data_IF_937266956507
#
_entry.id   IF_937266956507
#
_cell.length_a   1.000
_cell.length_b   1.000
_cell.length_c   1.000
_cell.angle_alpha   90.00
_cell.angle_beta   90.00
_cell.angle_gamma   90.00
#
_symmetry.space_group_name_H-M   'P 1'
#
loop_
_entity.id
_entity.type
_entity.pdbx_description
1 polymer ?
#
# COMPACT_ATOMS: atom_id res chain seq x y z
N UNK A 1 14.55 -3.23 -20.62
CA UNK A 1 13.87 -3.42 -19.68
C UNK A 1 12.10 -4.14 -19.84
N UNK A 2 11.90 -4.66 -19.01
CA UNK A 2 10.66 -5.05 -19.38
C UNK A 2 9.60 -4.90 -18.40
N UNK A 3 8.30 -4.49 -19.32
CA UNK A 3 6.96 -3.82 -18.76
C UNK A 3 6.88 -4.42 -17.59
N UNK A 4 5.92 -3.78 -16.83
CA UNK A 4 5.88 -4.32 -15.09
C UNK A 4 4.20 -4.70 -15.60
N UNK A 5 4.14 -5.78 -15.01
CA UNK A 5 3.02 -6.64 -15.04
C UNK A 5 2.25 -6.20 -13.63
N UNK A 6 0.47 -5.74 -14.36
CA UNK A 6 -0.15 -4.96 -13.03
C UNK A 6 -0.90 -6.43 -12.06
N UNK A 7 -1.18 -5.82 -11.00
CA UNK A 7 -2.00 -7.05 -10.11
C UNK A 7 -2.77 -6.06 -9.62
N UNK A 8 -3.91 -6.87 -8.74
CA UNK A 8 -5.19 -6.39 -8.53
C UNK A 8 -5.27 -6.11 -6.79
N UNK A 9 -5.75 -4.93 -6.15
CA UNK A 9 -6.45 -4.98 -5.15
C UNK A 9 -8.07 -5.78 -5.23
N UNK A 10 -8.62 -6.66 -4.05
CA UNK A 10 -9.66 -7.46 -4.34
C UNK A 10 -9.85 -8.17 -3.21
N UNK A 11 -11.13 -7.53 -2.97
CA UNK A 11 -11.97 -8.38 -1.57
C UNK A 11 -12.80 -9.66 -2.53
N UNK A 12 -13.37 -10.48 -2.04
CA UNK A 12 -13.81 -11.69 -1.81
C UNK A 12 -14.72 -11.99 -3.42
N UNK A 13 -15.44 -11.09 -3.25
CA UNK A 13 -16.55 -10.60 -4.22
C UNK A 13 -15.93 -10.04 -5.78
N UNK A 14 -15.05 -9.30 -5.70
CA UNK A 14 -14.08 -8.76 -6.82
C UNK A 14 -13.19 -9.71 -7.57
N UNK A 15 -12.50 -10.49 -6.64
CA UNK A 15 -11.43 -11.83 -6.88
C UNK A 15 -12.94 -12.72 -7.74
N UNK A 16 -13.93 -12.68 -7.23
CA UNK A 16 -14.87 -13.55 -7.99
C UNK A 16 -15.30 -13.19 -9.29
N UNK A 17 -15.24 -12.18 -9.71
CA UNK A 17 -16.05 -11.38 -10.76
C UNK A 17 -14.06 -11.22 -11.84
N UNK A 18 -12.89 -11.10 -11.23
CA UNK A 18 -12.08 -11.19 -11.64
C UNK A 18 -11.10 -12.52 -11.70
N UNK A 19 -11.35 -13.76 -11.90
CA UNK A 19 -10.52 -14.96 -11.21
C UNK A 19 -9.97 -15.16 -12.69
N UNK A 20 -10.47 -15.48 -13.32
CA UNK A 20 -10.50 -15.40 -14.86
C UNK A 20 -9.12 -14.70 -15.08
N UNK A 21 -9.13 -13.64 -15.31
CA UNK A 21 -8.22 -12.21 -16.00
C UNK A 21 -6.93 -12.55 -14.82
N UNK A 22 -7.23 -12.76 -13.45
CA UNK A 22 -6.24 -12.85 -12.70
C UNK A 22 -5.13 -14.43 -12.68
N UNK A 23 -5.87 -15.72 -12.79
CA UNK A 23 -5.15 -16.69 -12.66
C UNK A 23 -4.36 -17.13 -14.06
N UNK A 24 -5.51 -16.54 -15.36
CA UNK A 24 -4.69 -16.90 -16.48
C UNK A 24 -3.35 -16.24 -16.71
N UNK A 25 -3.13 -15.65 -16.01
CA UNK A 25 -1.79 -14.56 -15.96
C UNK A 25 -0.95 -14.43 -14.59
N UNK A 26 -1.17 -14.97 -13.46
CA UNK A 26 -0.33 -15.20 -12.47
C UNK A 26 -0.40 -13.90 -11.77
N UNK A 27 -1.60 -13.13 -12.16
CA UNK A 27 -1.30 -11.77 -11.62
C UNK A 27 -0.94 -11.59 -10.03
N UNK A 28 -0.32 -10.83 -9.47
CA UNK A 28 -0.04 -10.48 -8.64
C UNK A 28 -2.02 -9.85 -7.42
N UNK A 29 -1.71 -10.33 -6.28
CA UNK A 29 -3.15 -9.93 -5.75
C UNK A 29 -2.41 -9.07 -4.66
N UNK A 30 -3.39 -8.15 -4.07
CA UNK A 30 -3.75 -8.00 -2.48
C UNK A 30 -5.00 -7.66 -1.95
N UNK A 31 -5.34 -8.69 -0.59
CA UNK A 31 -6.43 -8.77 -0.21
C UNK A 31 -6.98 -7.76 0.59
N UNK A 32 -7.94 -7.68 0.72
CA UNK A 32 -8.75 -6.36 1.16
C UNK A 32 -9.60 -6.58 2.03
N UNK A 33 -10.03 -7.92 2.64
CA UNK A 33 -10.94 -7.80 3.06
C UNK A 33 -10.96 -8.07 4.94
N UNK A 34 -9.17 -7.75 4.96
CA UNK A 34 -8.83 -7.86 6.46
C UNK A 34 -8.92 -6.24 7.00
N UNK A 35 -8.87 -5.18 6.29
CA UNK A 35 -8.56 -4.20 6.66
C UNK A 35 -9.53 -3.56 8.17
N UNK A 36 -10.59 -3.77 8.48
CA UNK A 36 -11.73 -3.45 9.11
C UNK A 36 -11.13 -3.82 10.56
N UNK A 37 -11.05 -3.37 11.66
CA UNK A 37 -10.98 -3.69 13.02
C UNK A 37 -12.07 -4.93 13.17
N UNK A 38 -13.29 -4.83 13.39
CA UNK A 38 -14.46 -5.68 13.32
C UNK A 38 -13.98 -7.14 12.75
N UNK A 39 -13.04 -7.05 12.01
CA UNK A 39 -12.94 -8.34 10.64
C UNK A 39 -11.79 -8.48 11.79
N UNK A 40 -10.87 -8.07 11.63
CA UNK A 40 -9.13 -8.53 12.50
C UNK A 40 -9.22 -8.73 14.02
N UNK A 41 -10.36 -7.91 14.64
CA UNK A 41 -10.40 -8.42 16.10
C UNK A 41 -10.80 -8.97 16.39
N UNK A 42 -11.49 -10.14 15.47
CA UNK A 42 -12.87 -11.06 15.59
C UNK A 42 -11.95 -12.68 15.11
N UNK A 43 -12.69 -13.58 15.24
CA UNK A 43 -12.83 -14.76 14.62
C UNK A 43 -13.09 -14.43 12.79
N UNK A 44 -11.87 -15.00 12.18
CA UNK A 44 -11.74 -14.65 10.75
C UNK A 44 -11.56 -16.03 10.11
N UNK A 45 -11.12 -17.02 10.86
CA UNK A 45 -10.82 -18.49 10.47
C UNK A 45 -11.72 -18.86 9.37
N UNK A 46 -13.17 -18.54 9.24
CA UNK A 46 -14.10 -18.88 8.16
C UNK A 46 -13.43 -17.62 6.93
N UNK A 47 -13.13 -16.62 6.84
CA UNK A 47 -12.29 -15.69 5.71
C UNK A 47 -11.21 -16.22 5.58
N UNK A 48 -10.15 -17.07 5.89
CA UNK A 48 -9.83 -17.32 5.68
C UNK A 48 -9.41 -18.69 4.61
N UNK A 49 -9.96 -19.33 5.33
CA UNK A 49 -11.10 -20.53 4.96
C UNK A 49 -11.40 -20.36 3.58
N UNK A 50 -12.31 -19.49 2.97
CA UNK A 50 -12.72 -18.95 1.95
C UNK A 50 -11.86 -18.49 0.76
N UNK A 51 -11.15 -17.61 1.52
CA UNK A 51 -9.78 -17.43 0.60
C UNK A 51 -8.78 -18.43 0.16
N UNK A 52 -8.44 -19.79 1.03
CA UNK A 52 -7.26 -20.34 0.58
C UNK A 52 -8.67 -21.28 -0.61
N UNK A 53 -9.54 -21.41 -0.29
CA UNK A 53 -10.47 -22.20 -1.71
C UNK A 53 -10.17 -21.62 -3.29
N UNK A 54 -10.53 -19.70 -2.83
CA UNK A 54 -10.48 -19.56 -3.82
C UNK A 54 -8.97 -19.48 -4.58
N UNK A 55 -7.94 -19.13 -3.77
CA UNK A 55 -6.56 -19.22 -4.51
C UNK A 55 -6.27 -20.07 -4.76
N UNK A 56 -7.18 -21.09 -5.06
CA UNK A 56 -6.53 -22.66 -5.21
C UNK A 56 -6.67 -22.69 -7.16
N UNK A 57 -4.98 -23.38 -6.92
CA UNK A 57 -4.21 -23.19 -8.61
C UNK A 57 -3.97 -21.57 -8.61
N UNK A 58 -4.26 -20.18 -8.30
CA UNK A 58 -3.13 -19.61 -8.48
C UNK A 58 -1.66 -19.23 -7.51
N UNK A 59 -1.19 -19.33 -8.40
CA UNK A 59 0.42 -18.79 -8.26
C UNK A 59 1.06 -17.50 -8.34
N UNK A 60 0.61 -16.57 -9.13
CA UNK A 60 1.36 -15.53 -8.63
C UNK A 60 1.40 -14.95 -7.09
N UNK A 61 2.05 -13.75 -7.02
CA UNK A 61 2.47 -13.57 -5.54
C UNK A 61 1.16 -12.64 -4.88
N UNK A 62 0.82 -13.19 -3.31
CA UNK A 62 -0.44 -12.82 -2.90
C UNK A 62 0.45 -11.68 -1.91
N UNK A 63 -0.51 -10.47 -1.47
CA UNK A 63 -0.20 -9.72 -0.83
C UNK A 63 -1.92 -9.51 0.28
N UNK A 64 -1.33 -8.56 0.91
CA UNK A 64 -2.77 -8.33 2.03
C UNK A 64 -2.61 -6.24 2.45
N UNK A 65 -3.79 -5.24 2.07
CA UNK A 65 -4.07 -4.67 3.08
C UNK A 65 -4.02 -4.66 4.45
N UNK A 66 -3.35 -4.75 5.05
CA UNK A 66 -3.32 -4.60 6.63
C UNK A 66 -4.27 -3.83 7.36
N UNK A 67 -4.81 -3.88 8.08
CA UNK A 67 -5.85 -3.05 9.13
C UNK A 67 -5.05 -1.90 9.48
N UNK A 68 -6.06 -0.74 9.36
CA UNK A 68 -5.80 0.58 9.07
C UNK A 68 -6.82 1.53 9.48
N UNK A 69 -7.46 1.27 9.86
CA UNK A 69 -9.12 2.44 10.43
C UNK A 69 -8.58 2.89 11.86
N UNK A 70 -8.33 3.89 12.18
CA UNK A 70 -7.71 4.66 13.25
C UNK A 70 -6.64 3.82 13.93
N UNK A 71 -5.62 3.34 13.06
CA UNK A 71 -4.41 2.70 13.88
C UNK A 71 -3.30 3.54 13.28
N UNK A 72 -2.77 4.53 14.33
CA UNK A 72 -1.41 5.29 14.81
C UNK A 72 -0.73 4.36 14.60
N UNK A 73 0.21 3.92 14.33
CA UNK A 73 2.22 3.54 14.22
C UNK A 73 2.61 4.63 14.98
N UNK A 74 2.42 5.96 15.23
CA UNK A 74 3.19 6.71 15.96
C UNK A 74 2.64 7.39 17.31
N UNK A 75 1.07 6.46 17.38
CA UNK A 75 0.63 6.91 18.73
C UNK A 75 1.26 7.25 19.83
N UNK A 76 1.28 8.38 20.50
CA UNK A 76 2.04 8.68 21.83
C UNK A 76 1.85 7.65 22.85
N UNK A 77 0.36 7.44 23.05
CA UNK A 77 0.08 6.45 24.30
C UNK A 77 0.32 5.12 24.15
N UNK A 78 1.30 4.12 25.34
CA UNK A 78 2.18 3.23 24.70
C UNK A 78 0.37 2.22 25.01
N UNK A 79 -0.61 2.29 25.80
CA UNK A 79 -1.74 1.63 25.47
C UNK A 79 -2.28 1.36 23.84
N UNK A 80 -2.77 2.39 23.34
CA UNK A 80 -3.02 2.84 22.25
C UNK A 80 -2.20 1.99 20.70
N UNK A 81 -0.82 2.43 21.40
CA UNK A 81 0.11 1.61 20.54
C UNK A 81 0.39 0.00 20.48
N UNK A 82 0.02 -0.65 21.91
CA UNK A 82 -0.26 -1.66 21.83
C UNK A 82 -1.41 -2.27 21.32
N UNK A 83 -2.88 -1.88 20.94
CA UNK A 83 -3.51 -2.08 20.61
C UNK A 83 -3.43 -2.53 19.01
N UNK A 84 -2.50 -1.09 18.59
CA UNK A 84 -2.01 -0.72 16.99
C UNK A 84 -1.17 -2.27 16.81
N UNK A 85 -0.21 -2.74 17.73
CA UNK A 85 0.66 -3.75 17.50
C UNK A 85 -0.26 -4.73 17.55
N UNK A 86 -1.01 -5.01 18.72
CA UNK A 86 -1.84 -6.33 18.34
C UNK A 86 -2.47 -6.80 17.14
N UNK A 87 -2.98 -5.20 16.25
CA UNK A 87 -3.98 -5.55 14.85
C UNK A 87 -2.72 -5.86 13.84
N UNK A 88 -1.86 -5.03 14.09
CA UNK A 88 -0.84 -5.59 12.48
C UNK A 88 -0.58 -6.70 13.07
N UNK A 89 -0.09 -7.54 13.97
CA UNK A 89 0.47 -8.74 14.38
C UNK A 89 -0.78 -9.37 13.29
N UNK A 90 -2.03 -9.44 14.22
CA UNK A 90 -3.25 -10.51 13.16
C UNK A 90 -3.09 -10.40 12.06
N UNK A 91 -2.69 -9.40 11.17
CA UNK A 91 -2.39 -8.96 9.61
C UNK A 91 -1.52 -9.90 9.74
N UNK A 92 -0.50 -9.68 9.93
CA UNK A 92 0.95 -10.90 9.80
C UNK A 92 0.46 -12.27 9.50
N UNK A 93 -0.72 -12.55 10.88
CA UNK A 93 -0.72 -14.14 10.84
C UNK A 93 -2.08 -14.41 10.04
N UNK A 94 -2.64 -13.74 9.42
CA UNK A 94 -3.30 -13.44 8.24
C UNK A 94 -2.48 -13.52 6.88
N UNK A 95 -1.57 -12.67 6.69
CA UNK A 95 -0.44 -12.65 5.90
C UNK A 95 0.16 -14.29 5.57
N UNK A 96 0.81 -14.52 7.19
CA UNK A 96 1.26 -15.68 6.80
C UNK A 96 -0.19 -16.91 6.37
N UNK A 97 -1.12 -17.25 6.84
CA UNK A 97 -2.04 -18.13 6.61
C UNK A 97 -2.25 -17.85 5.20
N UNK A 98 -2.55 -17.29 4.41
CA UNK A 98 -2.88 -16.94 3.24
C UNK A 98 -1.56 -17.21 1.96
N UNK A 99 -0.25 -16.85 2.76
CA UNK A 99 0.99 -17.02 1.98
C UNK A 99 1.47 -15.79 1.19
N UNK A 100 0.94 -14.89 1.99
CA UNK A 100 1.16 -13.30 1.69
C UNK A 100 2.46 -13.00 1.67
N UNK A 101 3.26 -12.47 0.87
CA UNK A 101 4.87 -12.23 1.06
C UNK A 101 4.41 -10.80 0.78
N UNK A 102 3.75 -10.15 0.68
CA UNK A 102 3.54 -8.28 1.77
C UNK A 102 2.33 -8.09 2.17
N UNK A 103 2.52 -6.88 3.52
CA UNK A 103 1.47 -6.41 3.99
C UNK A 103 1.73 -4.58 4.09
N UNK A 104 0.63 -3.97 3.55
CA UNK A 104 0.76 -2.75 3.54
C UNK A 104 -0.07 -2.14 4.59
N UNK A 105 0.72 -0.94 5.19
CA UNK A 105 -0.05 -0.53 6.52
C UNK A 105 0.64 1.03 6.16
N UNK A 106 -0.96 1.82 6.60
CA UNK A 106 -0.59 3.65 6.59
C UNK A 106 0.29 4.01 7.59
N UNK A 107 1.04 5.12 7.09
CA UNK A 107 2.30 5.98 7.35
C UNK A 107 1.16 7.47 8.14
N UNK A 108 1.86 7.19 9.56
CA UNK A 108 1.69 8.19 10.52
C UNK A 108 1.83 9.70 10.23
N UNK A 109 2.16 9.78 9.01
CA UNK A 109 2.21 11.31 8.65
C UNK A 109 0.97 12.02 7.94
N UNK A 110 0.64 13.15 8.30
CA UNK A 110 -0.26 13.76 7.76
C UNK A 110 -0.10 15.42 7.34
N UNK A 111 -1.10 15.76 6.26
CA UNK A 111 -0.25 17.49 6.20
C UNK A 111 -0.45 18.22 7.10
N UNK A 112 -1.14 17.95 8.44
CA UNK A 112 -1.30 18.89 9.69
C UNK A 112 0.57 19.01 9.95
N UNK A 113 1.14 17.87 10.48
CA UNK A 113 2.62 17.42 10.86
C UNK A 113 3.49 18.36 9.90
N UNK A 114 3.50 18.24 8.96
CA UNK A 114 4.29 19.24 7.64
C UNK A 114 4.09 20.51 7.75
N UNK A 115 3.05 20.79 7.95
CA UNK A 115 2.65 22.31 8.37
C UNK A 115 3.00 22.90 9.43
N UNK A 116 3.09 21.96 10.29
CA UNK A 116 3.41 22.74 11.70
C UNK A 116 4.64 22.10 12.02
N UNK A 117 5.58 21.46 11.78
CA UNK A 117 6.99 21.44 12.18
C UNK A 117 8.07 22.35 12.55
N UNK A 118 7.75 23.51 11.78
CA UNK A 118 8.50 24.60 12.09
C UNK A 118 8.10 25.37 13.44
N UNK A 119 6.64 25.35 13.53
CA UNK A 119 6.46 25.45 15.55
C UNK A 119 6.50 24.29 16.19
N UNK A 120 6.90 23.06 15.98
CA UNK A 120 6.84 21.69 16.82
C UNK A 120 7.87 21.01 16.46
N UNK A 121 9.62 21.86 17.01
CA UNK A 121 10.47 21.12 16.23
C UNK A 121 10.79 19.92 16.85
N UNK A 122 9.50 19.55 17.83
CA UNK A 122 10.31 18.01 18.48
C UNK A 122 9.33 16.70 17.85
N UNK A 123 8.29 17.51 17.05
CA UNK A 123 7.11 16.82 16.67
C UNK A 123 7.64 15.74 15.38
N UNK A 124 8.51 15.87 14.47
CA UNK A 124 9.14 14.43 13.26
C UNK A 124 9.87 13.68 14.26
N UNK A 125 10.68 13.91 15.50
CA UNK A 125 11.56 12.70 16.34
C UNK A 125 10.40 12.23 17.14
N UNK A 126 9.45 12.53 17.84
CA UNK A 126 7.96 11.99 18.60
C UNK A 126 7.92 11.02 17.27
N UNK A 127 6.84 11.64 16.36
CA UNK A 127 6.45 10.45 15.27
C UNK A 127 7.03 9.27 14.42
N UNK A 128 8.59 9.42 14.50
CA UNK A 128 9.88 8.82 14.44
C UNK A 128 9.81 7.48 15.09
N UNK A 129 10.23 8.18 16.40
CA UNK A 129 10.79 7.15 17.85
C UNK A 129 9.42 6.43 17.77
N UNK A 130 8.16 7.03 17.98
CA UNK A 130 7.00 6.26 17.97
C UNK A 130 6.59 5.10 16.92
N UNK A 131 6.43 5.34 16.12
CA UNK A 131 6.40 4.12 14.76
C UNK A 131 8.01 3.25 14.64
N UNK A 132 8.86 3.55 15.37
CA UNK A 132 10.01 2.53 15.25
C UNK A 132 9.54 1.90 16.47
N UNK A 133 9.30 2.25 17.73
CA UNK A 133 9.04 1.11 18.84
C UNK A 133 8.01 0.52 18.37
N UNK A 134 6.49 1.19 17.81
CA UNK A 134 5.55 0.33 17.41
C UNK A 134 5.53 -0.69 16.18
N UNK A 135 6.71 -0.57 15.51
CA UNK A 135 6.87 -1.54 14.14
C UNK A 135 7.86 -2.81 14.87
N UNK A 136 8.74 -2.24 15.77
CA UNK A 136 9.83 -2.78 15.65
C UNK A 136 9.40 -4.93 16.52
N UNK A 137 8.59 -5.07 17.30
CA UNK A 137 7.93 -6.41 17.11
C UNK A 137 7.03 -6.83 16.03
N UNK A 138 6.44 -5.90 15.26
CA UNK A 138 6.15 -6.04 14.05
C UNK A 138 6.67 -6.85 12.57
N UNK A 139 7.54 -6.20 12.41
CA UNK A 139 9.08 -6.52 11.91
C UNK A 139 9.81 -7.77 12.31
N UNK A 140 10.01 -7.95 13.55
CA UNK A 140 10.69 -9.62 13.99
C UNK A 140 9.16 -10.56 13.34
N UNK A 141 7.63 -10.43 13.51
CA UNK A 141 7.20 -11.34 13.25
C UNK A 141 7.06 -11.36 11.90
N UNK A 142 7.07 -10.06 10.88
CA UNK A 142 6.90 -10.46 9.12
C UNK A 142 8.41 -10.75 8.72
N UNK A 143 9.40 -10.66 9.71
CA UNK A 143 10.79 -11.53 8.69
C UNK A 143 10.70 -13.39 9.30
N UNK A 144 9.71 -13.62 10.48
CA UNK A 144 9.72 -14.78 10.29
C UNK A 144 9.00 -15.52 9.54
N UNK A 145 7.39 -14.77 8.88
CA UNK A 145 6.78 -15.58 7.56
C UNK A 145 7.60 -14.71 6.53
N UNK A 146 8.46 -14.25 5.91
CA UNK A 146 9.25 -13.87 4.43
C UNK A 146 7.60 -12.93 4.13
N UNK A 147 7.34 -11.98 4.75
CA UNK A 147 6.77 -10.73 4.58
C UNK A 147 7.11 -9.69 4.79
N UNK A 148 6.83 -8.27 3.97
CA UNK A 148 7.44 -7.15 3.75
C UNK A 148 6.47 -6.56 4.45
N UNK A 149 6.46 -5.37 5.04
CA UNK A 149 5.57 -4.14 5.34
C UNK A 149 5.87 -3.64 4.88
N UNK A 150 4.53 -2.50 4.09
CA UNK A 150 5.01 -1.92 3.20
C UNK A 150 4.33 -0.19 3.61
N UNK A 151 4.84 0.36 4.04
CA UNK A 151 4.58 1.88 4.76
C UNK A 151 3.83 2.72 3.26
N UNK A 152 2.79 2.87 3.24
CA UNK A 152 2.11 3.76 2.53
C UNK A 152 1.59 5.45 2.58
N UNK A 153 1.86 5.93 2.24
CA UNK A 153 1.13 7.49 2.13
C UNK A 153 -0.37 7.47 2.28
N UNK A 154 -0.91 8.05 2.78
CA UNK A 154 -2.31 8.82 2.65
C UNK A 154 -2.73 10.37 2.92
N UNK A 155 -2.16 10.96 4.00
CA UNK A 155 -2.15 12.47 4.29
C UNK A 155 -1.01 13.14 4.20
N UNK A 156 0.06 12.25 3.71
CA UNK A 156 1.58 12.89 4.13
C UNK A 156 1.72 13.47 2.72
N UNK A 157 2.34 14.98 3.09
CA UNK A 157 2.96 16.08 1.86
C UNK A 157 4.58 16.35 1.60
N UNK A 158 4.94 15.53 2.35
CA UNK A 158 6.96 15.76 2.07
C UNK A 158 7.08 13.71 2.04
N UNK A 159 7.25 13.69 0.50
CA UNK A 159 7.77 11.90 0.56
C UNK A 159 8.45 11.89 1.24
N UNK A 160 9.44 12.57 1.41
CA UNK A 160 11.08 11.99 2.42
C UNK A 160 10.49 11.45 4.03
N UNK A 161 9.27 11.86 4.46
CA UNK A 161 9.19 11.79 5.81
C UNK A 161 8.72 9.95 5.96
N UNK A 162 8.47 9.41 4.88
CA UNK A 162 8.51 8.02 4.82
C UNK A 162 9.38 7.42 5.02
N UNK A 163 10.30 7.83 3.47
CA UNK A 163 11.63 7.04 3.25
C UNK A 163 12.53 7.30 4.44
N UNK A 164 12.63 8.57 5.01
CA UNK A 164 13.62 8.48 6.13
C UNK A 164 13.42 7.72 7.14
N UNK A 165 12.32 7.72 7.39
CA UNK A 165 11.73 6.70 8.78
C UNK A 165 11.89 5.19 7.80
N UNK A 166 11.62 5.11 7.04
CA UNK A 166 11.76 3.18 6.52
C UNK A 166 13.31 3.21 7.04
N UNK A 167 14.51 4.62 6.21
CA UNK A 167 15.99 4.05 6.46
C UNK A 167 16.42 4.08 7.55
N UNK A 168 15.84 5.37 8.91
CA UNK A 168 16.69 5.17 10.23
C UNK A 168 16.15 3.68 10.80
N UNK A 169 15.08 3.37 10.41
CA UNK A 169 14.60 1.43 11.06
C UNK A 169 15.73 0.62 10.50
N UNK A 170 15.86 0.57 9.49
CA UNK A 170 17.14 0.01 8.66
C UNK A 170 16.56 -1.59 8.73
N UNK A 171 15.40 -1.93 8.42
CA UNK A 171 15.23 -3.19 8.64
C UNK A 171 14.64 -4.22 7.14
N UNK A 172 14.80 -5.05 6.42
CA UNK A 172 14.94 -6.05 5.24
C UNK A 172 13.41 -5.99 5.29
N UNK A 173 12.72 -6.37 5.78
CA UNK A 173 11.11 -6.51 5.44
C UNK A 173 10.45 -5.42 5.56
N UNK A 174 10.62 -3.77 6.20
CA UNK A 174 10.50 -2.72 5.93
C UNK A 174 10.75 -1.71 4.44
N UNK A 175 9.77 -1.96 3.41
CA UNK A 175 9.92 -1.10 2.62
C UNK A 175 8.93 0.13 1.86
N UNK A 176 8.66 1.12 1.30
CA UNK A 176 7.72 2.40 1.09
C UNK A 176 7.04 1.58 0.24
N UNK A 177 5.50 1.81 0.35
CA UNK A 177 4.52 1.67 -0.49
C UNK A 177 4.21 3.00 -1.06
N UNK A 178 3.68 3.73 -1.78
CA UNK A 178 3.20 4.76 -2.60
C UNK A 178 1.92 4.61 -3.09
N UNK A 179 0.98 5.14 -3.06
CA UNK A 179 -0.26 5.44 -3.37
C UNK A 179 -0.53 6.53 -4.58
N UNK A 180 -0.93 6.72 -5.66
CA UNK A 180 -1.18 7.65 -6.30
C UNK A 180 -1.63 8.48 -6.38
N UNK A 181 -2.89 8.13 -5.94
CA UNK A 181 -4.18 9.00 -5.57
C UNK A 181 -4.18 10.15 -4.59
N UNK A 182 -3.85 9.45 -3.78
CA UNK A 182 -3.21 10.05 -2.47
C UNK A 182 -2.29 11.09 -2.12
N UNK A 183 -0.98 10.53 -3.20
CA UNK A 183 -0.28 11.99 -3.57
C UNK A 183 -1.29 12.57 -4.69
N UNK A 184 -1.70 12.65 -5.26
CA UNK A 184 -2.37 13.37 -6.22
C UNK A 184 -3.29 14.50 -5.33
N UNK A 185 -4.13 13.99 -4.42
CA UNK A 185 -5.21 14.26 -3.17
C UNK A 185 -3.83 15.45 -2.93
N UNK A 186 -2.61 14.81 -1.76
CA UNK A 186 -1.84 16.01 -1.78
C UNK A 186 -1.59 16.96 -2.39
N UNK A 187 -0.93 16.49 -3.59
CA UNK A 187 -0.44 17.72 -4.88
C UNK A 187 -1.83 18.55 -4.83
N UNK A 188 -2.66 18.50 -4.88
CA UNK A 188 -3.95 19.14 -5.64
C UNK A 188 -4.57 19.83 -3.98
N UNK A 189 -4.61 19.29 -2.92
CA UNK A 189 -5.32 20.33 -2.04
C UNK A 189 -4.35 21.06 -0.66
N UNK A 190 -2.59 20.54 -0.95
CA UNK A 190 -1.76 21.20 0.59
C UNK A 190 -0.72 21.12 -0.33
N UNK A 191 -0.44 21.35 -1.84
CA UNK A 191 0.90 21.88 -2.39
C UNK A 191 1.94 21.13 -2.20
N UNK A 192 1.36 19.58 -1.84
CA UNK A 192 2.75 18.98 -1.97
C UNK A 192 3.72 18.72 -3.29
N UNK A 193 5.03 18.07 -3.38
CA UNK A 193 4.59 17.68 -4.52
C UNK A 193 4.00 17.08 -5.53
N UNK A 194 4.49 16.60 -7.12
CA UNK A 194 3.58 15.71 -7.94
C UNK A 194 3.79 14.18 -7.75
N UNK A 195 3.33 13.44 -8.14
CA UNK A 195 3.32 11.59 -7.69
C UNK A 195 4.60 11.49 -8.65
N UNK A 196 5.39 12.04 -9.20
CA UNK A 196 6.58 11.41 -9.93
C UNK A 196 7.62 11.76 -8.92
N UNK A 197 7.75 12.93 -8.41
CA UNK A 197 8.39 13.31 -7.10
C UNK A 197 8.81 12.13 -5.81
N UNK A 198 7.40 12.16 -5.48
CA UNK A 198 7.14 10.54 -4.74
C UNK A 198 7.44 9.55 -5.00
N UNK A 199 7.63 9.00 -6.33
CA UNK A 199 8.30 8.11 -6.44
C UNK A 199 10.00 8.37 -6.89
N UNK A 200 10.14 9.51 -7.04
CA UNK A 200 11.61 9.45 -6.91
C UNK A 200 12.64 9.92 -5.53
N UNK A 201 11.59 10.29 -4.58
CA UNK A 201 12.31 10.41 -3.26
C UNK A 201 12.54 8.90 -2.51
N UNK A 202 11.04 8.34 -3.62
CA UNK A 202 11.34 6.65 -2.57
C UNK A 202 11.87 5.39 -3.56
N UNK A 203 12.40 6.11 -4.46
CA UNK A 203 13.00 4.76 -5.46
C UNK A 203 13.70 4.06 -5.13
N UNK A 204 14.95 4.10 -4.15
CA UNK A 204 15.74 3.17 -3.39
C UNK A 204 14.60 2.52 -2.61
N UNK A 205 13.96 2.57 -2.17
CA UNK A 205 13.33 1.59 -0.78
C UNK A 205 11.68 1.41 -1.45
N UNK A 206 11.24 2.28 -2.89
CA UNK A 206 10.17 1.58 -3.30
C UNK A 206 9.48 0.36 -3.65
N UNK A 207 9.00 -0.39 -2.61
CA UNK A 207 8.62 -2.21 -3.08
C UNK A 207 7.19 -2.21 -3.60
N UNK A 208 6.58 -1.22 -3.05
CA UNK A 208 4.96 -1.62 -3.47
C UNK A 208 4.12 -0.18 -4.34
N UNK A 209 3.04 -0.27 -5.01
CA UNK A 209 2.27 0.97 -5.58
C UNK A 209 1.35 0.56 -5.52
N UNK A 210 0.27 1.59 -4.88
CA UNK A 210 -0.87 1.54 -5.48
C UNK A 210 -1.27 2.55 -6.74
N UNK A 211 -2.24 1.83 -7.93
CA UNK A 211 -2.27 2.29 -8.86
C UNK A 211 -3.99 2.89 -8.70
N UNK A 212 -4.40 4.05 -8.14
CA UNK A 212 -5.55 4.50 -8.44
C UNK A 212 -5.36 5.76 -9.22
N UNK A 213 -6.16 6.54 -10.20
CA UNK A 213 -6.54 7.58 -10.53
C UNK A 213 -7.09 8.64 -9.55
N UNK A 214 -7.24 10.10 -9.24
CA UNK A 214 -7.86 10.77 -8.97
C UNK A 214 -7.89 12.64 -9.17
N UNK A 215 -8.94 13.25 -8.88
CA UNK A 215 -8.89 14.34 -9.30
C UNK A 215 -8.08 15.82 -8.81
N UNK A 216 -7.12 15.21 -7.72
CA UNK A 216 -6.67 16.24 -6.82
C UNK A 216 -7.34 17.09 -5.70
N UNK A 217 -8.67 16.51 -5.50
CA UNK A 217 -9.70 16.90 -4.45
C UNK A 217 -10.00 16.37 -3.45
N UNK A 218 -10.12 14.47 -3.88
CA UNK A 218 -10.79 13.89 -3.06
C UNK A 218 -10.23 12.70 -3.03
N UNK A 219 -9.83 11.31 -2.30
CA UNK A 219 -9.62 10.19 -2.62
C UNK A 219 -10.87 9.74 -3.31
N UNK A 220 -10.51 9.07 -4.55
CA UNK A 220 -11.57 8.80 -5.64
C UNK A 220 -11.46 7.01 -6.05
N UNK A 221 -10.07 6.74 -5.73
CA UNK A 221 -10.23 5.42 -6.75
C UNK A 221 -10.32 5.10 -8.01
N UNK A 222 -10.64 5.84 -8.54
CA UNK A 222 -10.39 6.02 -10.43
C UNK A 222 -9.66 4.74 -10.36
N UNK A 223 -10.22 4.23 -12.03
CA UNK A 223 -9.33 3.63 -12.36
C UNK A 223 -8.53 4.69 -13.45
N UNK A 224 -7.44 4.28 -13.76
CA UNK A 224 -5.92 4.87 -14.18
C UNK A 224 -6.55 5.39 -15.37
N UNK A 225 -6.12 6.51 -15.71
CA UNK A 225 -6.82 7.43 -17.13
C UNK A 225 -8.18 7.84 -16.84
N UNK A 226 -8.96 7.91 -16.04
CA UNK A 226 -10.51 8.38 -15.50
C UNK A 226 -10.11 9.51 -14.27
N UNK A 227 -9.32 10.08 -14.42
CA UNK A 227 -8.54 11.48 -13.07
C UNK A 227 -7.53 12.20 -14.34
N UNK A 228 -6.71 12.81 -13.28
CA UNK A 228 -5.78 14.00 -13.99
C UNK A 228 -4.15 13.58 -13.99
N UNK A 229 -4.04 12.34 -13.49
CA UNK A 229 -2.88 11.57 -12.93
C UNK A 229 -2.08 11.40 -14.42
N UNK A 230 -0.72 12.21 -14.66
CA UNK A 230 -0.13 11.95 -15.70
C UNK A 230 0.57 10.93 -15.83
N UNK A 231 -0.15 9.75 -16.44
CA UNK A 231 0.16 8.05 -16.36
C UNK A 231 1.18 7.74 -16.92
N UNK A 232 1.99 8.45 -18.31
CA UNK A 232 3.17 8.20 -19.03
C UNK A 232 4.38 8.66 -18.29
N UNK A 233 4.49 9.94 -17.94
CA UNK A 233 5.45 10.44 -16.78
C UNK A 233 5.69 9.50 -15.32
N UNK A 234 4.52 8.78 -14.78
CA UNK A 234 3.86 7.87 -13.19
C UNK A 234 5.02 6.48 -14.10
N UNK A 235 4.62 6.01 -15.17
CA UNK A 235 5.00 4.63 -15.14
C UNK A 235 6.58 4.96 -16.26
N UNK A 236 7.11 5.96 -16.55
CA UNK A 236 8.18 6.11 -16.55
C UNK A 236 9.24 6.25 -15.55
N UNK A 237 8.91 6.89 -14.72
CA UNK A 237 9.43 6.98 -13.03
C UNK A 237 9.55 5.49 -12.39
N UNK A 238 8.43 4.87 -12.40
CA UNK A 238 8.37 3.49 -11.68
C UNK A 238 9.34 2.77 -12.65
N UNK A 239 9.34 2.72 -13.74
CA UNK A 239 10.85 1.79 -14.38
C UNK A 239 11.90 2.10 -14.19
N UNK A 240 12.02 3.17 -13.88
CA UNK A 240 14.05 3.11 -13.02
C UNK A 240 14.17 3.33 -11.93
N UNK A 241 13.07 2.69 -11.20
CA UNK A 241 13.11 2.13 -10.00
C UNK A 241 14.19 1.17 -9.68
N UNK A 242 14.75 0.59 -8.97
CA UNK A 242 16.18 -0.16 -8.89
C UNK A 242 15.32 -1.34 -7.88
N UNK A 243 14.43 -1.38 -7.08
CA UNK A 243 13.58 -2.11 -6.50
C UNK A 243 12.64 -3.23 -7.46
N UNK A 244 11.91 -2.45 -8.48
CA UNK A 244 11.18 -3.14 -9.52
C UNK A 244 10.02 -3.26 -8.73
N UNK A 245 8.97 -2.45 -7.98
CA UNK A 245 7.67 -2.38 -7.10
C UNK A 245 6.61 -3.53 -7.47
N UNK A 246 6.32 -3.77 -6.80
CA UNK A 246 4.82 -4.15 -7.29
C UNK A 246 3.86 -2.99 -7.40
N UNK A 247 3.19 -3.15 -8.86
CA UNK A 247 2.15 -2.49 -9.29
C UNK A 247 0.87 -2.78 -9.13
N UNK A 248 -0.33 -2.52 -8.30
CA UNK A 248 -1.63 -2.84 -7.65
C UNK A 248 -2.15 -2.08 -8.25
N UNK A 249 -3.11 -2.25 -8.90
CA UNK A 249 -4.89 -1.30 -9.55
C UNK A 249 -5.69 -1.35 -7.82
N UNK A 250 -5.58 -0.68 -7.28
CA UNK A 250 -6.06 -0.14 -5.90
C UNK A 250 -7.84 0.49 -6.71
N UNK A 251 -8.89 0.18 -7.08
CA UNK A 251 -10.01 0.61 -7.79
C UNK A 251 -11.44 0.53 -6.96
N UNK A 252 -11.94 1.87 -6.80
CA UNK A 252 -13.37 1.25 -6.12
C UNK A 252 -14.27 1.43 -7.55
N UNK A 253 -15.39 0.50 -7.20
CA UNK A 253 -16.83 0.91 -7.99
C UNK A 253 -16.60 -0.68 -8.89
N UNK A 254 -16.40 -0.14 -10.25
CA UNK A 254 -16.64 -1.19 -11.46
C UNK A 254 -15.19 -1.90 -11.74
N UNK A 255 -14.72 -2.84 -10.75
CA UNK A 255 -14.02 -3.69 -11.07
C UNK A 255 -13.86 -4.82 -12.53
N UNK A 256 -15.09 -4.86 -12.89
CA UNK A 256 -15.23 -5.79 -13.97
C UNK A 256 -14.31 -5.16 -14.92
N UNK A 257 -14.05 -3.78 -14.90
CA UNK A 257 -13.78 -2.76 -15.86
C UNK A 257 -12.05 -3.24 -15.55
N UNK A 258 -11.55 -3.81 -14.90
CA UNK A 258 -9.95 -3.41 -14.78
C UNK A 258 -9.14 -4.45 -15.46
N UNK A 259 -9.48 -5.34 -16.63
CA UNK A 259 -9.06 -6.06 -17.71
C UNK A 259 -9.06 -5.57 -18.87
N UNK A 260 -9.76 -4.30 -18.89
CA UNK A 260 -10.20 -3.50 -19.71
C UNK A 260 -9.38 -2.05 -19.95
N UNK A 261 -9.21 -2.01 -18.62
CA UNK A 261 -7.88 -0.62 -18.25
C UNK A 261 -6.95 -1.16 -18.19
N UNK A 262 -5.96 -2.18 -18.15
CA UNK A 262 -4.75 -2.60 -18.20
C UNK A 262 -4.58 -2.90 -19.59
N UNK A 263 -5.61 -3.54 -20.40
CA UNK A 263 -5.55 -3.69 -22.04
C UNK A 263 -5.15 -1.85 -22.85
N UNK A 264 -5.98 -1.27 -22.22
CA UNK A 264 -5.36 0.04 -22.82
C UNK A 264 -4.19 1.10 -22.31
N UNK A 265 -3.58 0.34 -20.78
CA UNK A 265 -2.41 0.56 -20.18
C UNK A 265 -1.28 0.12 -21.36
N UNK A 266 -0.98 -0.99 -21.77
CA UNK A 266 -0.30 -2.06 -22.55
C UNK A 266 -0.56 -1.62 -24.21
N UNK A 267 -1.53 -1.34 -24.26
CA UNK A 267 -1.18 -0.91 -25.73
C UNK A 267 -0.85 0.87 -25.55
N UNK A 268 -0.61 1.79 -24.95
CA UNK A 268 0.17 2.32 -24.69
C UNK A 268 1.52 2.25 -24.15
N UNK A 269 1.99 1.38 -24.37
CA UNK A 269 3.08 0.43 -23.91
C UNK A 269 3.71 0.93 -22.60
N UNK A 270 2.62 1.03 -21.21
CA UNK A 270 3.43 1.72 -19.90
C UNK A 270 3.04 -0.03 -19.52
N UNK A 271 2.11 -0.87 -19.30
CA UNK A 271 2.39 -2.01 -18.80
C UNK A 271 2.48 -3.37 -19.88
N UNK A 272 2.64 -4.71 -19.14
CA UNK A 272 2.68 -5.64 -20.26
C UNK A 272 1.67 -7.07 -19.16
#
# INVERSE_FOLDING_TARGET
MTLPRLGAAVTLDSFDILRDWICESDRTIEIQDFVHPSVIGADHSGLIAQWRERLEGHRGLRGIHGPFFSLDIAAPDPAIRAVVQERLMAGLDVAGALGATHMVIHSPFTFWHTLNYANYAFLRGVLFEGAAECLAPVLARAAEIDCTVMLENIDDTDPRDRTELVAMIEHPNLMVSLDTGHAELAHGRYGAPPVVDFIAASAARLGHVHLQDADGYADRHWHPGDGVIPWRPVFSALRACPQNPRLILEVQGDHARLPETVSRLEQRGLAC
#
